data_IF_844402838063
#
_entry.id   IF_844402838063
#
_cell.length_a   1.000
_cell.length_b   1.000
_cell.length_c   1.000
_cell.angle_alpha   90.00
_cell.angle_beta   90.00
_cell.angle_gamma   90.00
#
_symmetry.space_group_name_H-M   'P 1'
#
loop_
_entity.id
_entity.type
_entity.pdbx_description
1 polymer ?
#
# COMPACT_ATOMS: atom_id res chain seq x y z
N UNK A 1 10.73 8.48 -16.61
CA UNK A 1 10.26 7.62 -16.14
C UNK A 1 8.86 7.71 -15.45
N UNK A 2 7.73 8.66 -15.89
CA UNK A 2 6.67 9.05 -15.67
C UNK A 2 5.92 8.00 -16.57
N UNK A 3 5.96 7.60 -17.76
CA UNK A 3 4.68 7.04 -18.80
C UNK A 3 5.09 5.14 -18.90
N UNK A 4 6.31 4.99 -17.88
CA UNK A 4 5.88 3.29 -17.66
C UNK A 4 5.32 2.30 -16.54
N UNK A 5 5.12 3.37 -15.31
CA UNK A 5 4.11 2.80 -14.44
C UNK A 5 2.55 2.88 -15.00
N UNK A 6 1.94 3.80 -16.08
CA UNK A 6 0.66 3.77 -16.59
C UNK A 6 0.60 2.67 -17.89
N UNK A 7 2.09 2.58 -18.79
CA UNK A 7 1.75 2.28 -19.95
C UNK A 7 1.64 0.19 -19.26
N UNK A 8 2.79 0.10 -17.97
CA UNK A 8 2.53 -1.24 -17.87
C UNK A 8 0.94 -1.53 -17.36
N UNK A 9 0.66 -0.77 -16.39
CA UNK A 9 -0.93 -0.93 -15.96
C UNK A 9 -1.52 -1.07 -16.83
N UNK A 10 -1.73 -0.40 -17.87
CA UNK A 10 -2.66 -0.32 -19.14
C UNK A 10 -2.42 -1.94 -19.85
N UNK A 11 -1.35 -2.46 -20.08
CA UNK A 11 -1.40 -3.69 -20.77
C UNK A 11 -1.53 -4.79 -19.58
N UNK A 12 -1.75 -4.64 -18.68
CA UNK A 12 -1.59 -5.36 -17.59
C UNK A 12 -3.66 -5.45 -17.25
N UNK A 13 -3.96 -3.89 -17.22
CA UNK A 13 -5.42 -4.10 -17.55
C UNK A 13 -6.07 -5.26 -18.27
N UNK A 14 -5.62 -4.84 -20.19
CA UNK A 14 -5.70 -5.76 -20.94
C UNK A 14 -5.45 -7.20 -20.60
N UNK A 15 -4.60 -7.64 -20.22
CA UNK A 15 -4.36 -8.87 -19.90
C UNK A 15 -5.82 -9.65 -18.92
N UNK A 16 -6.49 -8.53 -18.02
CA UNK A 16 -7.73 -8.66 -17.53
C UNK A 16 -9.22 -8.95 -18.17
N UNK A 17 -9.09 -8.35 -19.57
CA UNK A 17 -10.21 -8.30 -20.45
C UNK A 17 -9.93 -9.75 -20.96
N UNK A 18 -8.52 -10.40 -22.07
CA UNK A 18 -8.26 -10.87 -23.23
C UNK A 18 -7.92 -12.38 -22.34
N UNK A 19 -7.29 -11.97 -21.48
CA UNK A 19 -7.09 -13.34 -20.43
C UNK A 19 -7.34 -13.52 -19.00
N UNK A 20 -8.49 -13.77 -18.79
CA UNK A 20 -9.25 -13.38 -17.62
C UNK A 20 -9.06 -14.82 -16.92
N UNK A 21 -9.05 -15.92 -17.24
CA UNK A 21 -9.03 -17.33 -17.26
C UNK A 21 -7.53 -17.23 -16.13
N UNK A 22 -6.84 -16.94 -17.08
CA UNK A 22 -5.31 -16.85 -16.97
C UNK A 22 -4.80 -15.99 -15.81
N UNK A 23 -5.43 -14.60 -15.27
CA UNK A 23 -5.22 -13.76 -14.52
C UNK A 23 -6.07 -14.25 -12.73
N UNK A 24 -7.02 -15.09 -12.81
CA UNK A 24 -8.19 -15.76 -12.03
C UNK A 24 -6.69 -17.06 -11.46
N UNK A 25 -6.20 -17.48 -12.30
CA UNK A 25 -5.73 -18.51 -11.52
C UNK A 25 -4.45 -18.76 -10.99
N UNK A 26 -3.39 -17.63 -11.85
CA UNK A 26 -2.39 -17.09 -10.86
C UNK A 26 -2.57 -15.70 -10.44
N UNK A 27 -3.63 -15.55 -9.85
CA UNK A 27 -3.99 -14.06 -9.13
C UNK A 27 -2.75 -13.66 -8.37
N UNK A 28 -2.33 -14.63 -7.40
CA UNK A 28 -1.62 -14.76 -6.17
C UNK A 28 -0.18 -14.09 -6.63
N UNK A 29 0.45 -14.38 -7.77
CA UNK A 29 2.05 -14.12 -8.73
C UNK A 29 2.01 -12.73 -8.93
N UNK A 30 1.85 -11.99 -8.82
CA UNK A 30 2.60 -10.62 -8.97
C UNK A 30 2.32 -10.29 -7.73
N UNK A 31 1.67 -10.24 -6.89
CA UNK A 31 1.60 -10.40 -5.21
C UNK A 31 3.20 -10.40 -4.79
N UNK A 32 3.11 -11.92 -4.89
CA UNK A 32 4.02 -12.58 -4.14
C UNK A 32 5.02 -12.20 -4.68
N UNK A 33 5.75 -12.05 -5.79
CA UNK A 33 6.93 -11.11 -6.97
C UNK A 33 7.05 -9.60 -6.06
N UNK A 34 6.08 -8.98 -6.30
CA UNK A 34 6.12 -8.03 -5.72
C UNK A 34 6.68 -7.57 -4.43
N UNK A 35 5.64 -8.47 -3.45
CA UNK A 35 6.27 -8.38 -1.94
C UNK A 35 7.57 -8.95 -1.52
N UNK A 36 8.02 -9.92 -2.50
CA UNK A 36 9.49 -10.48 -1.78
C UNK A 36 10.29 -9.70 -2.48
N UNK A 37 10.75 -9.61 -4.13
CA UNK A 37 11.38 -8.84 -4.78
C UNK A 37 11.65 -7.06 -3.93
N UNK A 38 10.39 -6.51 -3.71
CA UNK A 38 10.52 -4.86 -3.81
C UNK A 38 9.67 -4.62 -2.31
N UNK A 39 8.21 -5.27 -2.37
CA UNK A 39 8.00 -4.87 -0.48
C UNK A 39 8.31 -5.01 0.74
N UNK A 40 8.81 -6.06 0.61
CA UNK A 40 9.73 -6.89 2.27
C UNK A 40 11.00 -6.04 2.21
N UNK A 41 11.49 -5.73 1.31
CA UNK A 41 12.98 -5.49 1.03
C UNK A 41 12.81 -3.80 1.84
N UNK A 42 11.87 -2.92 0.87
CA UNK A 42 11.40 -1.71 1.12
C UNK A 42 11.10 -1.33 2.53
N UNK A 43 10.29 -2.00 3.60
CA UNK A 43 9.57 -1.93 4.43
C UNK A 43 11.02 -2.26 5.44
N UNK A 44 11.75 -3.46 5.24
CA UNK A 44 12.86 -3.66 6.07
C UNK A 44 13.90 -2.47 5.89
N UNK A 45 13.96 -1.61 5.17
CA UNK A 45 14.77 -0.48 4.80
C UNK A 45 14.72 0.56 5.96
N UNK A 46 13.96 0.11 6.81
CA UNK A 46 13.11 0.91 8.06
C UNK A 46 14.02 0.85 8.80
N UNK A 47 15.05 -0.29 8.77
CA UNK A 47 16.74 0.08 9.46
C UNK A 47 17.19 0.79 9.70
N UNK A 48 17.74 1.26 8.18
CA UNK A 48 18.23 2.51 7.94
C UNK A 48 18.22 4.12 8.06
N UNK A 49 16.67 4.15 8.50
CA UNK A 49 15.62 5.46 8.49
C UNK A 49 16.19 5.38 10.23
N UNK A 50 15.86 4.26 11.34
CA UNK A 50 16.05 3.79 12.58
C UNK A 50 17.61 4.75 12.93
N UNK A 51 18.58 4.15 12.35
CA UNK A 51 19.90 3.98 12.45
C UNK A 51 20.40 5.78 12.47
N UNK A 52 19.82 6.02 11.15
CA UNK A 52 19.97 7.48 10.83
C UNK A 52 19.24 8.26 12.01
N UNK A 53 18.22 8.07 12.55
CA UNK A 53 17.69 8.70 13.66
C UNK A 53 18.45 8.45 15.06
N UNK A 54 18.97 7.25 15.50
CA UNK A 54 20.09 7.23 16.34
C UNK A 54 21.23 7.68 16.44
N UNK A 55 21.78 7.74 15.31
CA UNK A 55 23.12 8.61 14.85
C UNK A 55 22.81 9.90 14.95
N UNK A 56 21.78 10.57 15.55
CA UNK A 56 21.65 12.42 15.58
C UNK A 56 22.18 12.32 17.16
N UNK A 57 22.63 12.93 17.54
CA UNK A 57 23.26 13.43 18.79
C UNK A 57 22.53 13.44 19.68
N UNK A 58 21.03 13.79 19.85
CA UNK A 58 19.78 13.62 20.09
C UNK A 58 19.05 12.75 21.04
N UNK A 59 19.44 12.26 22.20
CA UNK A 59 19.33 10.55 22.85
C UNK A 59 17.85 10.42 23.41
N UNK A 60 17.50 11.62 23.98
CA UNK A 60 15.95 11.74 23.88
C UNK A 60 14.83 11.55 22.60
N UNK A 61 15.26 12.32 21.51
CA UNK A 61 14.31 11.89 20.03
C UNK A 61 14.67 10.46 19.61
N UNK A 62 15.89 9.89 19.84
CA UNK A 62 16.28 8.74 19.46
C UNK A 62 15.46 7.62 20.20
N UNK A 63 15.16 7.66 21.73
CA UNK A 63 14.44 7.06 22.49
C UNK A 63 12.74 6.61 22.03
N UNK A 64 12.50 8.43 21.77
CA UNK A 64 10.92 8.69 21.78
C UNK A 64 10.55 7.58 20.29
N UNK A 65 11.70 7.53 19.32
CA UNK A 65 11.23 7.16 17.88
C UNK A 65 11.38 5.88 18.08
N UNK A 66 12.51 5.82 18.45
CA UNK A 66 12.33 3.47 18.27
C UNK A 66 11.08 3.13 19.42
N UNK A 67 11.00 3.89 20.60
CA UNK A 67 9.65 3.78 21.34
C UNK A 67 8.45 3.75 20.14
N UNK A 68 8.47 4.45 19.83
CA UNK A 68 6.65 4.63 19.05
C UNK A 68 6.82 4.05 17.95
N UNK A 69 7.86 3.70 17.04
CA UNK A 69 7.90 2.52 16.19
C UNK A 69 8.09 1.29 16.64
N UNK A 70 8.50 0.95 17.73
CA UNK A 70 8.19 -0.26 18.64
C UNK A 70 6.86 -0.54 18.92
N UNK A 71 6.02 0.52 19.56
CA UNK A 71 4.83 0.17 20.28
C UNK A 71 3.95 0.03 18.78
N UNK A 72 4.20 0.84 18.39
CA UNK A 72 2.86 0.75 16.80
C UNK A 72 3.47 -0.69 16.12
N UNK A 73 4.42 -1.15 16.30
CA UNK A 73 4.80 -2.68 16.31
C UNK A 73 3.92 -4.00 16.68
N UNK A 74 4.39 -3.96 18.02
CA UNK A 74 3.56 -4.53 19.31
C UNK A 74 2.24 -4.32 19.33
N UNK A 75 1.37 -2.99 19.31
CA UNK A 75 0.41 -2.79 18.93
C UNK A 75 -0.68 -3.60 17.85
N UNK A 76 0.02 -3.24 16.74
CA UNK A 76 -0.56 -4.18 15.34
C UNK A 76 -0.51 -5.52 15.52
N UNK A 77 0.78 -5.98 16.24
CA UNK A 77 0.80 -7.60 16.40
C UNK A 77 -0.37 -7.62 17.64
N UNK A 78 -0.42 -7.12 18.75
CA UNK A 78 -1.52 -7.48 19.53
C UNK A 78 -2.93 -7.22 18.31
N UNK A 79 -3.51 -6.27 17.93
CA UNK A 79 -4.33 -6.19 17.10
C UNK A 79 -4.59 -7.33 16.44
N UNK A 80 -3.73 -7.39 15.35
CA UNK A 80 -3.93 -8.65 14.36
C UNK A 80 -4.18 -9.61 14.86
N UNK A 81 -3.63 -10.20 15.87
CA UNK A 81 -3.37 -12.21 16.65
C UNK A 81 -4.71 -12.20 17.27
N UNK A 82 -5.26 -10.93 18.20
CA UNK A 82 -6.85 -10.92 19.44
C UNK A 82 -7.63 -10.21 18.77
N UNK A 83 -7.86 -9.74 17.49
CA UNK A 83 -9.07 -9.01 17.59
C UNK A 83 -8.70 -8.77 16.22
N UNK A 84 -8.24 -10.10 14.98
CA UNK A 84 -7.99 -10.08 13.50
C UNK A 84 -9.40 -9.02 12.91
N UNK A 85 -10.00 -9.21 13.15
CA UNK A 85 -11.13 -8.26 12.08
C UNK A 85 -10.63 -7.04 12.63
N UNK A 86 -10.46 -6.69 13.26
CA UNK A 86 -9.80 -4.89 13.82
C UNK A 86 -8.41 -4.88 13.23
N UNK A 87 -7.82 -5.46 13.43
CA UNK A 87 -6.52 -5.69 12.85
C UNK A 87 -6.69 -5.69 11.34
N UNK A 88 -7.35 -6.31 10.67
CA UNK A 88 -7.69 -6.13 9.21
C UNK A 88 -8.67 -4.67 9.18
N UNK A 89 -9.29 -4.40 9.69
CA UNK A 89 -9.70 -3.39 9.73
C UNK A 89 -9.13 -1.97 9.40
N UNK A 90 -8.13 -2.05 10.75
CA UNK A 90 -6.83 -0.79 10.52
C UNK A 90 -6.18 -1.17 9.82
N UNK A 91 -5.60 -2.16 9.28
CA UNK A 91 -4.77 -2.64 8.16
C UNK A 91 -5.38 -1.84 6.86
N UNK A 92 -6.89 -2.37 6.67
CA UNK A 92 -7.08 -1.34 5.22
C UNK A 92 -7.39 0.00 5.65
N UNK A 93 -7.53 0.93 6.47
CA UNK A 93 -7.39 2.27 6.77
C UNK A 93 -6.23 2.68 6.87
N UNK A 94 -5.30 2.08 7.56
CA UNK A 94 -3.64 2.58 6.98
C UNK A 94 -2.77 2.32 5.92
N UNK A 95 -3.54 1.54 4.96
CA UNK A 95 -3.18 1.27 3.82
C UNK A 95 -3.68 2.14 2.65
N UNK A 96 -5.05 2.79 2.97
CA UNK A 96 -5.79 3.75 2.03
C UNK A 96 -4.54 4.84 2.09
N UNK A 97 -4.31 5.14 4.04
CA UNK A 97 -3.70 7.06 4.04
C UNK A 97 -1.83 6.42 3.50
N UNK A 98 -1.14 5.15 3.53
CA UNK A 98 -0.20 5.44 2.90
C UNK A 98 -0.06 4.95 1.25
N UNK A 99 -1.27 4.50 0.93
CA UNK A 99 -0.56 4.60 -0.78
C UNK A 99 -1.55 6.25 -1.13
N UNK A 100 -2.52 6.81 -0.73
CA UNK A 100 -2.70 7.87 -0.83
C UNK A 100 -1.96 8.74 -0.60
N UNK A 101 -1.38 8.87 0.62
CA UNK A 101 -0.92 9.82 0.75
C UNK A 101 0.60 10.26 0.18
N UNK A 102 1.75 9.08 -0.10
CA UNK A 102 2.68 8.63 -0.97
C UNK A 102 2.08 9.32 -2.48
N UNK A 103 1.30 8.65 -3.60
CA UNK A 103 0.49 9.22 -4.60
C UNK A 103 0.22 10.97 -4.45
N UNK A 104 -0.13 11.02 -3.91
CA UNK A 104 -0.61 12.47 -3.83
C UNK A 104 0.78 13.29 -3.32
N UNK A 105 1.81 13.10 -2.60
CA UNK A 105 3.30 13.73 -2.46
C UNK A 105 4.01 13.54 -3.45
N UNK A 106 4.19 12.42 -4.27
CA UNK A 106 4.46 12.79 -5.59
C UNK A 106 3.62 13.65 -7.02
N UNK A 107 2.19 13.20 -6.88
CA UNK A 107 1.82 14.27 -7.60
C UNK A 107 1.75 16.13 -7.22
N UNK A 108 2.03 15.87 -6.19
CA UNK A 108 1.89 17.33 -5.50
C UNK A 108 3.39 17.92 -5.80
N UNK A 109 4.51 17.18 -6.18
CA UNK A 109 6.03 17.32 -6.06
C UNK A 109 6.03 17.32 -7.67
N UNK A 110 5.71 17.03 -8.43
CA UNK A 110 5.51 17.13 -9.61
C UNK A 110 5.25 18.08 -10.62
N UNK A 111 3.68 18.73 -10.04
CA UNK A 111 2.50 19.49 -10.34
C UNK A 111 2.77 20.61 -9.70
N UNK A 112 3.59 21.10 -8.90
CA UNK A 112 3.95 22.39 -8.21
C UNK A 112 3.12 22.46 -7.23
N UNK A 113 2.47 21.54 -6.38
CA UNK A 113 1.04 22.16 -6.08
C UNK A 113 1.15 21.57 -4.39
N UNK A 114 2.08 21.63 -4.18
CA UNK A 114 3.17 21.41 -2.60
C UNK A 114 2.49 22.69 -1.51
N UNK A 115 2.19 23.80 -1.88
CA UNK A 115 1.47 25.28 -1.37
C UNK A 115 0.08 24.75 -0.99
N UNK A 116 -1.01 24.26 -2.12
CA UNK A 116 -2.29 23.58 -1.90
C UNK A 116 -2.45 22.85 -0.90
N UNK A 117 -2.02 22.70 0.18
CA UNK A 117 -2.22 21.47 1.07
C UNK A 117 -3.82 20.69 1.16
N UNK A 118 -4.71 22.12 1.18
CA UNK A 118 -6.29 21.06 1.42
C UNK A 118 -6.64 20.44 0.18
N UNK A 119 -5.99 20.59 -1.23
CA UNK A 119 -5.97 19.44 -2.45
C UNK A 119 -5.08 18.60 -2.53
N UNK A 120 -3.67 18.27 -1.89
CA UNK A 120 -2.80 17.17 -1.74
C UNK A 120 -3.61 16.78 -0.66
N UNK A 121 -4.57 16.72 0.45
CA UNK A 121 -4.87 16.07 1.64
C UNK A 121 -6.24 15.65 0.89
N UNK A 122 -6.79 16.08 0.10
CA UNK A 122 -8.35 15.66 -0.32
C UNK A 122 -7.76 14.37 -1.78
N UNK A 123 -6.80 14.56 -2.32
CA UNK A 123 -6.50 13.56 -3.30
C UNK A 123 -5.73 12.79 -2.86
N UNK A 124 -5.22 12.63 -1.84
CA UNK A 124 -4.63 11.33 -0.78
C UNK A 124 -6.08 10.48 -0.30
N UNK A 125 -6.47 11.22 0.02
CA UNK A 125 -8.06 10.62 1.13
C UNK A 125 -8.87 9.95 -0.23
N UNK A 126 -9.03 10.64 -1.45
CA UNK A 126 -10.03 10.17 -2.39
C UNK A 126 -9.47 8.88 -3.06
N UNK A 127 -7.48 9.11 -3.19
CA UNK A 127 -7.16 7.98 -3.97
C UNK A 127 -6.72 6.71 -2.77
N UNK A 128 -6.43 7.38 -2.45
CA UNK A 128 -6.10 6.12 -0.63
C UNK A 128 -7.35 5.19 -0.89
N UNK A 129 -8.94 5.60 -1.22
CA UNK A 129 -9.68 4.86 -0.69
C UNK A 129 -10.57 4.76 -1.65
N UNK A 130 -9.85 5.15 -2.88
CA UNK A 130 -10.32 4.13 -4.30
C UNK A 130 -9.06 2.60 -4.29
N UNK A 131 -8.14 3.14 -3.93
CA UNK A 131 -7.10 1.98 -4.12
C UNK A 131 -7.95 0.80 -3.13
N UNK A 132 -8.04 1.11 -2.18
CA UNK A 132 -8.90 0.16 -0.94
C UNK A 132 -10.22 -0.01 -1.28
N UNK A 133 -11.01 0.46 -1.73
CA UNK A 133 -12.47 -0.01 -2.06
C UNK A 133 -12.59 -0.18 -3.38
N UNK A 134 -12.28 -0.10 -4.48
CA UNK A 134 -12.16 -0.46 -5.34
C UNK A 134 -12.43 -2.00 -5.83
N UNK A 135 -11.67 -2.71 -5.35
CA UNK A 135 -11.46 -4.19 -4.98
C UNK A 135 -12.85 -4.80 -4.55
N UNK A 136 -13.30 -3.96 -3.88
CA UNK A 136 -14.77 -4.68 -3.12
C UNK A 136 -15.72 -3.97 -3.76
N UNK A 137 -15.68 -3.10 -4.84
CA UNK A 137 -17.34 -2.84 -5.72
C UNK A 137 -17.22 -3.83 -6.92
N UNK A 138 -15.45 -4.00 -7.60
CA UNK A 138 -15.98 -4.43 -8.77
C UNK A 138 -15.69 -6.17 -8.54
N UNK A 139 -14.70 -6.38 -7.58
CA UNK A 139 -14.81 -7.68 -7.08
C UNK A 139 -14.89 -8.55 -5.80
N UNK A 140 -16.15 -8.24 -5.36
CA UNK A 140 -16.55 -8.45 -4.22
C UNK A 140 -16.20 -9.53 -3.21
N UNK A 141 -17.04 -10.99 -4.28
CA UNK A 141 -16.61 -12.14 -3.86
C UNK A 141 -15.17 -12.53 -3.29
N UNK A 142 -14.42 -12.17 -4.70
CA UNK A 142 -12.83 -12.51 -4.20
C UNK A 142 -11.93 -11.97 -3.03
N UNK A 143 -12.38 -9.88 -3.20
CA UNK A 143 -12.02 -9.19 -1.86
C UNK A 143 -12.51 -9.98 -0.62
N UNK A 144 -13.42 -10.05 -0.81
CA UNK A 144 -14.49 -10.23 0.98
C UNK A 144 -13.74 -11.52 0.99
N UNK A 145 -13.80 -12.88 0.45
CA UNK A 145 -13.38 -13.96 0.46
C UNK A 145 -11.56 -13.55 1.11
N UNK A 146 -10.57 -12.89 0.32
CA UNK A 146 -9.42 -13.06 1.20
C UNK A 146 -9.42 -12.77 2.70
N UNK A 147 -10.37 -11.49 2.49
CA UNK A 147 -10.74 -11.38 4.18
C UNK A 147 -11.21 -11.99 5.10
N UNK A 148 -11.85 -12.78 4.65
CA UNK A 148 -12.28 -14.32 5.35
C UNK A 148 -11.62 -15.37 5.49
N UNK A 149 -10.85 -15.21 4.02
CA UNK A 149 -9.60 -16.04 5.00
C UNK A 149 -8.47 -16.09 5.26
N UNK A 150 -7.82 -14.55 5.60
CA UNK A 150 -7.47 -13.68 6.55
C UNK A 150 -7.95 -13.97 7.99
N UNK A 151 -9.02 -13.67 8.17
CA UNK A 151 -9.64 -14.13 9.95
C UNK A 151 -9.55 -15.31 10.04
N UNK A 152 -9.54 -16.32 9.10
CA UNK A 152 -9.94 -17.82 9.27
C UNK A 152 -8.67 -18.52 9.33
N UNK A 153 -7.42 -17.98 9.06
CA UNK A 153 -6.28 -17.88 9.34
C UNK A 153 -5.52 -18.30 10.72
N UNK A 154 -6.34 -17.02 11.28
CA UNK A 154 -5.89 -16.66 12.65
C UNK A 154 -7.16 -17.26 13.60
N UNK A 155 -8.23 -17.95 13.38
CA UNK A 155 -9.07 -18.58 14.09
C UNK A 155 -9.87 -17.71 14.18
N UNK A 156 -10.27 -16.89 13.30
CA UNK A 156 -11.50 -15.87 13.71
C UNK A 156 -12.48 -15.89 12.34
N UNK A 157 -13.66 -14.53 12.73
CA UNK A 157 -14.19 -14.56 11.19
C UNK A 157 -14.35 -13.30 10.86
N UNK A 158 -14.66 -12.79 9.79
CA UNK A 158 -14.50 -11.30 9.32
C UNK A 158 -15.18 -10.77 9.81
N UNK A 159 -16.81 -10.25 8.81
CA UNK A 159 -17.65 -10.10 9.08
C UNK A 159 -19.14 -11.19 9.11
N UNK A 160 -19.74 -11.19 10.09
CA UNK A 160 -21.19 -12.34 10.30
C UNK A 160 -21.63 -11.82 8.60
N UNK A 161 -22.65 -13.09 8.00
CA UNK A 161 -23.10 -13.12 6.90
C UNK A 161 -24.19 -12.06 6.83
N UNK A 162 -25.05 -12.59 7.90
CA UNK A 162 -25.71 -11.04 7.93
C UNK A 162 -25.75 -9.33 7.60
N UNK A 163 -24.52 -8.85 7.75
CA UNK A 163 -23.64 -7.55 7.79
C UNK A 163 -22.71 -7.26 6.49
N UNK A 164 -23.19 -8.45 5.70
CA UNK A 164 -22.21 -8.83 4.17
C UNK A 164 -22.98 -7.68 3.40
N UNK A 165 -24.44 -7.81 3.35
CA UNK A 165 -24.90 -6.27 2.36
C UNK A 165 -24.68 -5.45 2.55
N UNK A 166 -25.01 -4.95 4.28
CA UNK A 166 -24.61 -3.62 4.47
C UNK A 166 -23.14 -3.44 4.71
N UNK A 167 -22.30 -4.10 4.44
CA UNK A 167 -20.76 -4.04 4.02
C UNK A 167 -20.76 -3.14 2.98
N UNK A 168 -21.29 -4.36 1.88
CA UNK A 168 -21.12 -3.59 0.44
C UNK A 168 -21.53 -2.23 -0.05
N UNK A 169 -23.03 -2.49 0.88
CA UNK A 169 -23.36 -0.74 0.27
C UNK A 169 -22.40 0.04 1.25
N UNK A 170 -22.06 -0.12 2.51
CA UNK A 170 -20.87 1.18 2.64
C UNK A 170 -19.74 1.23 2.24
N UNK A 171 -19.41 0.11 1.70
CA UNK A 171 -17.84 0.64 0.53
C UNK A 171 -18.16 0.91 -0.82
N UNK A 172 -19.31 1.14 -1.24
CA UNK A 172 -20.17 1.38 -2.65
C UNK A 172 -19.76 2.98 -1.81
N UNK A 173 -20.97 3.21 -0.97
CA UNK A 173 -20.57 4.84 -0.92
C UNK A 173 -19.30 5.28 -0.46
N UNK A 174 -18.49 4.49 -0.22
CA UNK A 174 -17.15 5.63 0.41
C UNK A 174 -16.46 5.42 -1.22
N UNK A 175 -16.76 4.54 -2.00
CA UNK A 175 -16.07 4.29 -3.62
C UNK A 175 -16.58 5.65 -3.96
N UNK A 176 -18.16 5.85 -4.17
CA UNK A 176 -18.63 7.00 -4.69
C UNK A 176 -18.40 8.50 -4.15
N UNK A 177 -18.26 8.12 -2.81
CA UNK A 177 -17.96 9.86 -2.24
C UNK A 177 -16.48 10.24 -3.16
N UNK A 178 -15.02 8.84 -2.84
CA UNK A 178 -14.05 8.98 -3.18
C UNK A 178 -13.99 9.38 -4.69
N UNK A 179 -14.44 8.72 -5.22
CA UNK A 179 -14.74 9.25 -6.85
C UNK A 179 -15.42 10.68 -7.05
N UNK A 180 -16.22 11.00 -6.43
CA UNK A 180 -16.77 12.28 -6.36
C UNK A 180 -15.16 13.20 -6.14
N UNK A 181 -15.03 13.15 -5.23
CA UNK A 181 -13.91 13.86 -4.32
C UNK A 181 -13.00 14.04 -5.55
N UNK A 182 -12.29 12.76 -6.10
CA UNK A 182 -11.66 12.89 -7.02
C UNK A 182 -11.79 13.86 -8.22
N UNK A 183 -12.94 13.87 -8.60
CA UNK A 183 -13.64 14.78 -10.31
C UNK A 183 -13.47 15.93 -9.51
N UNK A 184 -14.16 16.12 -8.28
CA UNK A 184 -13.57 17.61 -7.71
C UNK A 184 -12.30 18.30 -7.77
N UNK A 185 -11.53 17.52 -7.29
CA UNK A 185 -10.02 17.48 -7.95
C UNK A 185 -10.16 18.34 -8.65
N UNK A 186 -10.21 16.93 -9.90
CA UNK A 186 -9.64 17.45 -11.36
C UNK A 186 -10.56 18.32 -11.32
N UNK A 187 -11.89 19.10 -11.37
CA UNK A 187 -12.07 20.17 -12.01
C UNK A 187 -11.80 22.01 -10.86
N UNK A 188 -11.31 21.62 -9.96
CA UNK A 188 -10.90 22.52 -9.87
C UNK A 188 -9.21 23.08 -10.10
N UNK A 189 -8.57 21.80 -10.92
CA UNK A 189 -7.18 22.07 -11.70
C UNK A 189 -7.55 22.36 -12.66
N UNK A 190 -8.57 21.81 -13.01
CA UNK A 190 -8.98 22.91 -14.47
C UNK A 190 -9.49 23.73 -14.51
N UNK A 191 -10.01 24.43 -13.13
CA UNK A 191 -10.85 25.77 -13.24
C UNK A 191 -9.29 27.10 -12.73
N UNK A 192 -7.88 25.65 -12.38
CA UNK A 192 -7.59 26.96 -12.08
C UNK A 192 -6.28 26.91 -13.37
N UNK A 193 -7.07 26.44 -14.53
CA UNK A 193 -6.04 26.54 -15.25
C UNK A 193 -4.76 25.50 -15.42
N UNK A 194 -4.56 24.72 -14.33
CA UNK A 194 -3.69 23.48 -14.34
C UNK A 194 -4.37 22.02 -15.11
N UNK A 195 -4.46 22.19 -16.73
CA UNK A 195 -5.22 21.25 -17.37
C UNK A 195 -4.29 20.04 -17.64
N UNK A 196 -3.20 20.33 -17.76
CA UNK A 196 -2.21 19.33 -17.83
C UNK A 196 -2.23 18.15 -16.21
N UNK A 197 -2.08 18.73 -15.39
CA UNK A 197 -2.58 18.36 -13.84
C UNK A 197 -3.87 17.25 -14.14
N UNK A 198 -4.81 18.00 -14.32
CA UNK A 198 -6.42 17.30 -14.19
C UNK A 198 -6.45 16.27 -15.24
N UNK A 199 -5.56 16.65 -16.43
CA UNK A 199 -5.37 15.13 -17.11
C UNK A 199 -4.92 14.34 -16.90
N UNK A 200 -3.67 14.40 -16.46
CA UNK A 200 -3.45 13.28 -15.72
C UNK A 200 -3.65 12.62 -14.11
N UNK A 201 -4.03 13.48 -13.59
CA UNK A 201 -4.77 12.79 -12.35
C UNK A 201 -6.16 11.90 -12.61
N UNK A 202 -7.02 12.62 -13.82
CA UNK A 202 -7.79 11.67 -14.70
C UNK A 202 -7.41 10.39 -15.17
N UNK A 203 -6.08 10.31 -16.09
CA UNK A 203 -5.54 9.29 -16.50
C UNK A 203 -5.38 8.33 -15.85
N UNK A 204 -4.63 8.47 -14.58
CA UNK A 204 -4.10 8.07 -13.64
C UNK A 204 -4.91 7.28 -12.72
N UNK A 205 -6.11 7.69 -12.09
CA UNK A 205 -7.10 7.81 -11.62
C UNK A 205 -7.84 6.59 -12.24
N UNK A 206 -8.65 6.70 -13.70
CA UNK A 206 -8.82 5.59 -14.54
C UNK A 206 -8.58 4.29 -14.67
N UNK A 207 -7.29 4.99 -14.71
CA UNK A 207 -6.50 3.10 -15.04
C UNK A 207 -6.48 2.57 -14.15
N UNK A 208 -6.28 3.17 -12.64
CA UNK A 208 -6.47 2.31 -10.77
C UNK A 208 -7.76 2.28 -10.97
N UNK A 209 -8.48 2.41 -11.91
CA UNK A 209 -9.81 1.88 -11.56
C UNK A 209 -10.04 0.71 -12.32
N UNK A 210 -9.66 0.89 -13.84
CA UNK A 210 -9.69 -0.54 -14.37
C UNK A 210 -8.95 -1.53 -14.06
N UNK A 211 -7.47 -1.37 -13.22
CA UNK A 211 -6.74 -2.59 -13.01
C UNK A 211 -7.83 -3.13 -12.18
N UNK A 212 -8.39 -2.18 -11.39
CA UNK A 212 -9.36 -3.40 -10.18
C UNK A 212 -10.57 -3.68 -10.71
N UNK A 213 -10.94 -3.27 -11.50
CA UNK A 213 -11.98 -3.56 -12.47
C UNK A 213 -11.61 -4.89 -13.36
N UNK A 214 -10.88 -5.06 -13.82
CA UNK A 214 -10.20 -6.25 -15.20
C UNK A 214 -9.36 -7.42 -14.23
N UNK A 215 -8.86 -7.00 -13.16
CA UNK A 215 -8.26 -8.28 -12.71
C UNK A 215 -8.90 -8.28 -11.66
N UNK A 216 -8.18 -9.89 -10.71
CA UNK A 216 -8.62 -10.37 -9.80
C UNK A 216 -7.61 -9.28 -8.48
N UNK A 217 -8.22 -9.12 -7.67
CA UNK A 217 -8.26 -7.90 -6.23
C UNK A 217 -7.13 -8.01 -5.73
N UNK A 218 -6.01 -9.22 -5.64
CA UNK A 218 -4.62 -9.50 -5.27
C UNK A 218 -3.64 -9.63 -6.12
N UNK A 219 -3.78 -10.28 -7.31
CA UNK A 219 -3.20 -9.31 -8.63
C UNK A 219 -3.12 -8.24 -9.49
N UNK A 220 -4.15 -7.33 -9.13
CA UNK A 220 -4.15 -5.62 -8.98
C UNK A 220 -3.09 -5.22 -8.14
N UNK A 221 -3.41 -5.92 -6.91
CA UNK A 221 -2.47 -4.71 -6.23
C UNK A 221 -1.60 -5.13 -5.63
N UNK A 222 -0.26 -6.36 -6.27
CA UNK A 222 0.49 -6.80 -6.87
C UNK A 222 1.08 -6.23 -8.09
N UNK A 223 0.46 -5.94 -9.34
CA UNK A 223 0.72 -5.03 -10.13
C UNK A 223 0.95 -3.85 -10.01
N UNK A 224 0.05 -2.84 -9.66
CA UNK A 224 -0.32 -1.67 -8.54
C UNK A 224 1.22 -1.55 -7.87
N UNK A 225 1.21 -2.17 -6.66
CA UNK A 225 2.27 -2.20 -5.22
C UNK A 225 4.04 -2.34 -6.28
N UNK A 226 3.80 -3.53 -7.50
CA UNK A 226 5.30 -3.56 -8.11
C UNK A 226 5.61 -2.46 -9.47
N UNK A 227 4.39 -1.79 -10.41
CA UNK A 227 4.75 -1.12 -11.34
C UNK A 227 4.23 0.28 -11.32
N UNK A 228 3.84 0.48 -9.95
CA UNK A 228 3.99 2.12 -9.84
C UNK A 228 4.00 2.77 -8.40
N UNK A 229 3.52 1.95 -7.43
CA UNK A 229 3.92 2.33 -5.80
C UNK A 229 5.53 2.52 -5.56
N UNK A 230 5.74 1.28 -5.22
CA UNK A 230 6.83 1.39 -5.14
C UNK A 230 8.50 1.51 -5.97
N UNK A 231 7.89 1.91 -7.04
CA UNK A 231 8.73 2.34 -8.37
C UNK A 231 9.23 3.94 -7.69
N UNK A 232 8.29 4.83 -7.70
CA UNK A 232 8.15 6.00 -6.99
C UNK A 232 8.50 6.24 -5.90
N UNK A 233 8.05 5.37 -4.67
CA UNK A 233 8.66 5.58 -3.09
C UNK A 233 9.50 4.94 -3.59
N UNK A 234 10.66 4.26 -4.13
CA UNK A 234 11.81 3.75 -3.69
C UNK A 234 12.52 5.18 -4.46
N UNK A 235 12.08 5.97 -5.53
CA UNK A 235 13.21 6.35 -6.48
C UNK A 235 12.55 8.01 -5.20
N UNK A 236 11.63 8.28 -4.66
CA UNK A 236 12.06 9.16 -3.52
C UNK A 236 13.08 9.12 -2.39
N UNK A 237 13.21 7.75 -2.32
CA UNK A 237 14.02 7.38 -0.95
C UNK A 237 15.35 7.66 -1.52
N UNK A 238 15.04 7.17 -2.29
CA UNK A 238 16.89 6.89 -3.49
C UNK A 238 17.42 8.14 -3.59
N UNK A 239 16.72 9.10 -4.14
CA UNK A 239 17.08 10.60 -4.02
C UNK A 239 17.31 11.44 -3.28
N UNK A 240 17.00 10.89 -1.97
CA UNK A 240 17.03 11.60 -0.67
C UNK A 240 18.08 10.64 0.27
N UNK A 241 18.70 9.39 -0.47
CA UNK A 241 19.96 8.25 0.39
C UNK A 241 20.78 8.58 -0.53
N UNK A 242 20.51 8.13 -1.53
CA UNK A 242 22.30 8.03 -2.46
C UNK A 242 21.85 8.05 -4.06
N UNK A 243 22.07 9.35 -4.62
CA UNK A 243 21.64 9.38 -5.90
C UNK A 243 22.43 8.69 -6.42
N UNK A 244 21.85 7.90 -7.59
CA UNK A 244 22.65 6.37 -8.64
C UNK A 244 22.67 5.28 -8.28
N UNK A 245 22.46 4.65 -6.72
CA UNK A 245 22.39 3.69 -6.50
C UNK A 245 21.57 2.87 -7.23
N UNK A 246 21.72 1.32 -7.31
CA UNK A 246 20.88 0.51 -7.82
C UNK A 246 19.91 -0.63 -6.86
N UNK A 247 19.55 -1.28 -7.45
CA UNK A 247 18.48 -2.12 -6.61
C UNK A 247 19.55 -2.69 -5.27
N UNK A 248 20.46 -3.48 -5.67
CA UNK A 248 21.19 -3.77 -4.60
C UNK A 248 21.90 -3.00 -3.49
N UNK A 249 21.46 -1.91 -3.71
CA UNK A 249 21.36 -0.82 -2.39
C UNK A 249 20.60 -1.07 -1.63
N UNK A 250 19.11 -1.44 -1.97
CA UNK A 250 17.90 -1.60 -0.95
C UNK A 250 18.51 -2.46 -0.05
N UNK A 251 18.72 -3.87 -0.66
CA UNK A 251 18.75 -5.41 -0.49
C UNK A 251 20.15 -5.24 1.01
N UNK A 252 21.16 -4.09 0.64
CA UNK A 252 21.75 -3.95 1.84
C UNK A 252 21.45 -3.04 3.22
N UNK A 253 20.84 -2.12 2.35
CA UNK A 253 20.31 -1.48 3.83
C UNK A 253 19.01 -2.10 4.72
N UNK A 254 18.26 -3.34 3.65
CA UNK A 254 17.55 -3.75 4.17
C UNK A 254 17.33 -5.32 5.32
N UNK A 255 18.41 -5.44 4.90
CA UNK A 255 19.00 -7.19 5.46
C UNK A 255 18.65 -7.15 6.89
N UNK A 256 18.95 -6.44 8.12
CA UNK A 256 18.65 -6.75 9.68
C UNK A 256 17.55 -7.04 9.64
N UNK A 257 16.52 -6.09 9.17
CA UNK A 257 15.41 -6.53 9.44
C UNK A 257 14.60 -7.51 7.88
N UNK A 258 15.04 -7.48 7.01
CA UNK A 258 14.93 -8.70 5.63
C UNK A 258 14.71 -9.94 6.40
N UNK A 259 15.69 -10.46 6.97
CA UNK A 259 16.05 -11.46 7.26
C UNK A 259 14.89 -12.15 8.26
N UNK A 260 14.99 -11.43 9.31
CA UNK A 260 14.08 -11.93 10.32
C UNK A 260 12.59 -12.19 10.04
N UNK A 261 12.00 -10.78 9.08
CA UNK A 261 10.50 -10.80 8.49
C UNK A 261 10.44 -11.89 7.94
N UNK A 262 11.30 -12.81 6.97
CA UNK A 262 10.77 -14.13 6.16
C UNK A 262 11.10 -14.57 6.83
N UNK A 263 11.87 -15.33 8.57
CA UNK A 263 11.59 -15.92 9.63
C UNK A 263 10.54 -16.40 9.99
N UNK A 264 9.74 -14.96 10.32
CA UNK A 264 8.42 -14.49 10.67
C UNK A 264 7.49 -14.89 9.78
N UNK A 265 7.27 -14.46 8.69
CA UNK A 265 6.75 -15.20 7.38
C UNK A 265 6.59 -16.55 7.08
N UNK A 266 7.41 -17.36 7.54
CA UNK A 266 7.73 -18.94 7.45
C UNK A 266 7.13 -19.57 8.58
N UNK A 267 7.80 -19.28 10.02
CA UNK A 267 7.11 -19.03 11.07
C UNK A 267 5.34 -19.25 10.87
N UNK A 268 4.62 -17.85 10.59
CA UNK A 268 3.15 -18.05 10.88
C UNK A 268 2.43 -19.12 9.25
N UNK A 269 3.51 -19.29 8.15
CA UNK A 269 3.21 -19.99 7.37
C UNK A 269 3.10 -21.71 7.74
N UNK A 270 3.83 -21.87 8.55
CA UNK A 270 4.29 -23.37 9.05
C UNK A 270 2.92 -23.73 9.98
N UNK A 271 2.58 -22.25 10.83
CA UNK A 271 1.91 -22.52 12.21
C UNK A 271 0.67 -22.54 11.52
N UNK A 272 0.29 -21.90 10.10
CA UNK A 272 -1.18 -21.74 9.46
C UNK A 272 -1.00 -22.90 8.38
N UNK A 273 -0.07 -24.01 8.52
CA UNK A 273 -0.32 -25.14 7.72
C UNK A 273 -0.61 -24.49 5.73
N UNK A 274 0.33 -23.34 5.78
CA UNK A 274 0.09 -22.71 4.13
C UNK A 274 1.61 -23.06 3.35
N UNK A 275 2.59 -23.58 4.01
CA UNK A 275 3.62 -23.65 3.63
C UNK A 275 3.70 -24.11 1.64
N UNK A 276 2.75 -24.79 1.51
CA UNK A 276 2.58 -25.51 0.16
C UNK A 276 1.32 -24.81 -0.80
N UNK A 277 0.83 -23.86 -0.04
CA UNK A 277 0.09 -23.22 -0.58
C UNK A 277 0.58 -21.69 -0.97
N UNK A 278 0.51 -21.70 -2.20
CA UNK A 278 1.10 -19.86 -2.51
C UNK A 278 0.17 -18.92 -2.20
N UNK A 279 -0.74 -19.46 -2.90
CA UNK A 279 -2.37 -18.24 -2.39
C UNK A 279 -2.96 -18.24 -0.72
N UNK A 280 -2.40 -18.83 -0.13
CA UNK A 280 -2.25 -18.69 1.17
C UNK A 280 -0.87 -18.17 1.81
N UNK A 281 -0.19 -17.93 1.20
CA UNK A 281 1.21 -17.12 1.30
C UNK A 281 0.97 -15.97 1.01
N UNK A 282 0.16 -15.73 -0.01
CA UNK A 282 -0.47 -13.86 -0.60
C UNK A 282 -1.03 -13.39 0.99
N UNK A 283 -2.04 -14.56 1.65
CA UNK A 283 -2.46 -14.11 2.66
C UNK A 283 -1.63 -13.79 3.90
N UNK A 284 -0.86 -14.59 4.15
CA UNK A 284 0.25 -14.57 5.04
C UNK A 284 1.17 -13.04 4.75
N UNK A 285 1.71 -12.73 3.45
CA UNK A 285 2.69 -11.92 3.64
C UNK A 285 1.35 -10.08 3.53
N UNK A 286 0.01 -10.37 3.53
CA UNK A 286 -1.12 -9.00 3.91
C UNK A 286 -1.49 -9.41 5.10
N UNK A 287 -1.15 -10.34 5.98
CA UNK A 287 -0.99 -9.93 7.62
C UNK A 287 0.35 -9.81 8.25
N UNK A 288 1.18 -10.03 7.59
CA UNK A 288 2.84 -9.91 7.49
C UNK A 288 2.71 -8.18 7.67
N UNK A 289 1.94 -7.47 6.56
CA UNK A 289 2.08 -6.22 6.03
C UNK A 289 1.17 -5.85 7.08
N UNK A 290 0.12 -6.27 7.79
CA UNK A 290 -0.30 -5.45 8.50
C UNK A 290 0.19 -5.24 9.39
N UNK A 291 0.88 -6.03 10.34
CA UNK A 291 1.45 -5.48 11.49
C UNK A 291 2.82 -4.42 11.60
N UNK A 292 3.53 -4.33 9.77
CA UNK A 292 4.58 -3.49 10.06
C UNK A 292 4.05 -2.13 9.29
N UNK A 293 3.26 -1.90 8.28
CA UNK A 293 3.09 -0.77 7.42
C UNK A 293 2.77 0.42 8.77
N UNK A 294 1.98 -0.22 9.50
CA UNK A 294 1.97 1.07 10.63
C UNK A 294 3.53 1.91 11.10
N UNK A 295 4.08 1.26 11.08
CA UNK A 295 5.19 1.49 12.11
C UNK A 295 6.00 1.97 10.69
N UNK A 296 5.84 1.83 9.76
CA UNK A 296 6.54 1.77 8.64
C UNK A 296 6.31 3.45 8.11
N UNK A 297 4.97 3.61 7.81
CA UNK A 297 4.04 4.76 7.64
C UNK A 297 4.74 6.36 8.62
N UNK A 298 4.77 5.93 9.84
CA UNK A 298 4.81 7.05 10.77
C UNK A 298 6.17 7.15 10.45
N UNK A 299 7.28 5.76 10.33
CA UNK A 299 8.60 6.43 10.42
C UNK A 299 9.22 7.16 8.70
N UNK A 300 8.10 6.62 7.63
CA UNK A 300 8.23 7.49 6.45
C UNK A 300 8.04 8.95 6.14
N UNK A 301 6.83 9.28 7.25
CA UNK A 301 6.20 10.48 7.31
C UNK A 301 7.02 11.59 8.24
N UNK A 302 7.81 10.99 9.21
CA UNK A 302 8.99 11.59 10.31
C UNK A 302 10.12 11.86 9.48
N UNK A 303 10.47 11.09 8.05
CA UNK A 303 12.16 11.33 7.27
C UNK A 303 10.95 12.61 6.73
N UNK A 304 10.28 12.67 5.79
CA UNK A 304 9.55 13.68 4.83
C UNK A 304 9.47 15.39 5.04
N UNK A 305 9.15 15.02 6.75
CA UNK A 305 8.59 15.57 7.69
C UNK A 305 10.04 16.62 7.70
N UNK A 306 10.74 16.00 7.83
CA UNK A 306 12.79 15.97 8.90
C UNK A 306 13.50 16.63 7.75
N UNK A 307 13.03 16.89 6.52
CA UNK A 307 13.70 17.46 5.57
C UNK A 307 14.04 19.13 5.32
N UNK A 308 13.90 19.32 6.34
CA UNK A 308 15.04 20.63 6.69
C UNK A 308 16.03 20.55 6.49
N UNK A 309 17.35 21.12 5.40
CA UNK A 309 18.17 20.38 5.11
C UNK A 309 19.18 21.02 6.55
N UNK A 310 19.85 20.06 7.27
CA UNK A 310 21.32 20.06 7.82
C UNK A 310 22.30 21.02 6.98
#
# INVERSE_FOLDING_TARGET
MYFFPPLLLFLLAGSGVFASEWVDTWWFLPFLISAVLVGLPHGAADWGVLCRLVARKDRARSIRGVGIYSALLLTSTFLVFVTPPLGLALFLVVSAWHFGGADAHDFGDQFQLKTRRGLLWLTALSRGMLIVTSPFVFRFADMFGACEAWCAMLSSSWIPSEYSSAFQWLILGIFALSALASMLVMLALWRASNLRAAGWLALETSLLIAIFAFLHPLFALGAYFLCWHSLRHISHLRELSNPGAGLGWLYRLSGPFFFPSLVVIGMLAWGTGSLQSPERTAIILLIFFAIVTPAHQWLVSEEIQSSSPA
#
